data_IF_346683758695
#
_entry.id   IF_346683758695
#
_cell.length_a   1.000
_cell.length_b   1.000
_cell.length_c   1.000
_cell.angle_alpha   90.00
_cell.angle_beta   90.00
_cell.angle_gamma   90.00
#
_symmetry.space_group_name_H-M   'P 1'
#
loop_
_entity.id
_entity.type
_entity.pdbx_description
1 polymer ?
#
# COMPACT_ATOMS: atom_id res chain seq x y z
N UNK A 1 -35.40 -38.40 -15.50
CA UNK A 1 -33.41 -38.62 -16.28
C UNK A 1 -32.91 -37.07 -17.24
N UNK A 2 -32.05 -36.46 -16.05
CA UNK A 2 -31.36 -35.24 -16.71
C UNK A 2 -30.50 -35.64 -17.83
N UNK A 3 -30.69 -34.90 -18.94
CA UNK A 3 -29.58 -34.33 -19.82
C UNK A 3 -28.27 -34.18 -19.06
N UNK A 4 -27.41 -34.24 -19.42
CA UNK A 4 -26.38 -33.71 -19.32
C UNK A 4 -25.71 -33.00 -20.12
N UNK A 5 -25.46 -31.95 -20.17
CA UNK A 5 -25.33 -30.58 -21.33
C UNK A 5 -23.46 -30.65 -22.00
N UNK A 6 -23.04 -32.02 -22.36
CA UNK A 6 -22.04 -31.11 -23.07
C UNK A 6 -21.56 -30.29 -22.50
N UNK A 7 -20.40 -29.71 -21.76
CA UNK A 7 -19.39 -28.82 -22.17
C UNK A 7 -18.68 -28.88 -23.29
N UNK A 8 -18.65 -28.19 -24.18
CA UNK A 8 -17.60 -28.36 -25.61
C UNK A 8 -16.22 -27.68 -24.93
N UNK A 9 -15.11 -28.65 -24.81
CA UNK A 9 -13.79 -28.21 -24.39
C UNK A 9 -13.62 -27.68 -25.76
N UNK A 10 -13.34 -26.48 -26.14
CA UNK A 10 -12.39 -26.27 -27.29
C UNK A 10 -11.15 -25.76 -26.71
N UNK A 11 -10.24 -27.28 -26.49
CA UNK A 11 -9.19 -26.87 -26.40
C UNK A 11 -8.19 -26.79 -27.08
N UNK A 12 -7.25 -25.67 -27.55
CA UNK A 12 -7.07 -24.77 -28.19
C UNK A 12 -5.21 -25.74 -27.71
N UNK A 13 -4.81 -25.95 -28.80
CA UNK A 13 -3.15 -26.72 -28.73
C UNK A 13 -2.48 -25.71 -28.37
N UNK A 14 -1.58 -25.86 -27.15
CA UNK A 14 -0.40 -25.37 -26.32
C UNK A 14 0.28 -24.61 -28.15
N UNK A 15 1.04 -25.21 -29.27
CA UNK A 15 1.24 -24.89 -30.28
C UNK A 15 0.59 -23.77 -30.83
N UNK A 16 -0.75 -23.41 -31.08
CA UNK A 16 -1.24 -22.65 -31.53
C UNK A 16 -1.75 -21.55 -30.33
N UNK A 17 -0.76 -21.04 -29.57
CA UNK A 17 -0.72 -19.82 -28.34
C UNK A 17 -0.80 -18.26 -29.19
N UNK A 18 -1.18 -18.14 -28.83
CA UNK A 18 -1.07 -16.08 -29.63
C UNK A 18 0.01 -15.65 -28.99
N UNK A 19 0.66 -15.19 -30.18
CA UNK A 19 2.01 -14.41 -29.80
C UNK A 19 1.73 -13.31 -28.70
N UNK A 20 2.89 -13.21 -27.98
CA UNK A 20 3.07 -12.04 -26.41
C UNK A 20 3.18 -10.87 -27.65
N UNK A 21 2.17 -10.53 -27.23
CA UNK A 21 2.47 -8.58 -27.81
C UNK A 21 2.78 -7.73 -26.85
N UNK A 22 3.60 -6.75 -27.12
CA UNK A 22 4.62 -5.84 -26.50
C UNK A 22 3.51 -5.12 -24.96
N UNK A 23 2.22 -4.86 -25.68
CA UNK A 23 1.38 -4.81 -24.10
C UNK A 23 1.31 -5.30 -23.10
N UNK A 24 1.58 -6.93 -23.70
CA UNK A 24 1.35 -7.75 -22.51
C UNK A 24 2.94 -8.01 -22.00
N UNK A 25 4.13 -7.76 -22.51
CA UNK A 25 5.03 -7.82 -21.94
C UNK A 25 5.37 -6.15 -20.85
N UNK A 26 4.75 -5.30 -21.08
CA UNK A 26 4.51 -3.84 -20.31
C UNK A 26 3.65 -4.33 -18.85
N UNK A 27 3.13 -5.39 -19.33
CA UNK A 27 1.99 -5.71 -17.92
C UNK A 27 2.75 -6.62 -17.44
N UNK A 28 3.59 -7.66 -17.83
CA UNK A 28 4.35 -8.69 -17.24
C UNK A 28 4.73 -8.54 -15.93
N UNK A 29 5.08 -9.90 -14.91
CA UNK A 29 5.71 -9.79 -14.10
C UNK A 29 7.01 -10.16 -14.69
N UNK A 30 8.32 -9.64 -14.14
CA UNK A 30 9.32 -10.01 -13.53
C UNK A 30 10.10 -11.39 -12.70
N UNK A 31 10.67 -12.54 -13.23
CA UNK A 31 11.10 -13.49 -12.58
C UNK A 31 12.65 -13.57 -12.77
N UNK A 32 13.28 -13.55 -11.96
CA UNK A 32 14.31 -14.22 -12.07
C UNK A 32 14.83 -15.53 -11.49
N UNK A 33 14.75 -16.37 -12.14
CA UNK A 33 14.53 -17.96 -11.66
C UNK A 33 13.21 -17.83 -10.88
N UNK A 34 13.17 -18.81 -9.75
CA UNK A 34 12.06 -18.73 -8.72
C UNK A 34 11.82 -16.94 -8.14
N UNK A 35 12.46 -16.43 -8.26
CA UNK A 35 12.19 -15.06 -7.76
C UNK A 35 11.11 -13.87 -8.47
N UNK A 36 10.07 -13.92 -7.74
CA UNK A 36 9.59 -12.17 -8.52
C UNK A 36 10.59 -10.89 -8.06
N UNK A 37 10.73 -10.55 -9.36
CA UNK A 37 11.49 -8.80 -9.40
C UNK A 37 11.12 -7.82 -9.62
N UNK A 38 9.65 -8.08 -10.20
CA UNK A 38 8.80 -6.83 -9.90
C UNK A 38 8.55 -5.78 -8.83
N UNK A 39 8.07 -4.61 -9.74
CA UNK A 39 8.36 -3.13 -9.00
C UNK A 39 8.52 -3.06 -7.57
N UNK A 40 9.78 -3.01 -7.03
CA UNK A 40 10.85 -3.12 -5.54
C UNK A 40 9.83 -3.50 -4.35
N UNK A 41 10.24 -4.25 -3.97
CA UNK A 41 9.27 -4.86 -2.56
C UNK A 41 9.12 -3.52 -1.38
N UNK A 42 7.64 -3.43 -1.59
CA UNK A 42 6.88 -2.78 -0.31
C UNK A 42 6.25 -1.55 -0.99
N UNK A 43 4.94 -1.01 -0.09
CA UNK A 43 4.42 0.28 -0.30
C UNK A 43 5.59 1.56 -1.08
N UNK A 44 5.15 1.99 -1.80
CA UNK A 44 5.92 3.27 -2.56
C UNK A 44 6.22 3.86 -1.35
N UNK A 45 7.72 4.44 -1.17
CA UNK A 45 8.11 4.94 0.34
C UNK A 45 7.59 6.84 -0.07
N UNK A 46 7.26 6.84 1.36
CA UNK A 46 6.30 8.22 1.76
C UNK A 46 7.39 9.38 1.14
N UNK A 47 6.89 10.24 0.61
CA UNK A 47 7.65 11.01 -0.23
C UNK A 47 8.87 12.20 1.48
N UNK A 48 7.67 12.17 2.29
CA UNK A 48 8.26 12.81 3.53
C UNK A 48 7.61 11.94 4.99
N UNK A 49 7.90 10.83 4.92
CA UNK A 49 7.78 9.68 6.47
C UNK A 49 7.57 10.70 7.21
N UNK A 50 7.17 10.69 8.61
CA UNK A 50 7.08 10.73 10.10
C UNK A 50 8.49 10.78 10.30
N UNK A 51 9.02 11.27 11.03
CA UNK A 51 10.61 10.52 11.88
C UNK A 51 9.77 10.51 13.12
N UNK A 52 10.49 9.05 13.73
CA UNK A 52 10.34 8.43 15.06
C UNK A 52 11.22 9.33 15.86
N UNK A 53 11.10 10.49 16.66
CA UNK A 53 11.39 10.94 18.06
C UNK A 53 11.41 10.26 19.27
N UNK A 54 12.25 10.62 20.05
CA UNK A 54 12.24 10.21 21.49
C UNK A 54 12.23 11.80 22.38
N UNK A 55 10.83 12.05 22.56
CA UNK A 55 10.29 13.03 23.26
C UNK A 55 9.88 13.03 25.07
N UNK A 56 10.23 13.34 25.68
CA UNK A 56 9.86 13.45 27.19
C UNK A 56 8.55 14.44 27.46
N UNK A 57 7.64 14.22 28.00
CA UNK A 57 6.59 14.96 27.89
C UNK A 57 6.17 15.27 29.29
N UNK A 58 5.51 16.10 30.38
CA UNK A 58 5.27 16.47 31.39
C UNK A 58 3.76 15.15 31.60
N UNK A 59 3.81 15.11 33.21
CA UNK A 59 3.37 13.58 33.31
C UNK A 59 1.40 14.39 33.11
N UNK A 60 1.40 14.93 33.49
CA UNK A 60 -0.46 15.70 33.71
C UNK A 60 -0.60 15.78 31.69
N UNK A 61 0.32 16.64 31.29
CA UNK A 61 -0.25 16.51 29.54
C UNK A 61 -0.40 14.94 29.12
N UNK A 62 0.49 14.55 29.24
CA UNK A 62 0.88 12.89 28.69
C UNK A 62 -1.01 12.19 29.04
N UNK A 63 -1.37 12.78 30.69
CA UNK A 63 -2.36 11.86 31.29
C UNK A 63 -3.55 12.53 30.45
N UNK A 64 -3.84 14.03 30.32
CA UNK A 64 -4.81 14.30 29.42
C UNK A 64 -4.87 13.78 27.83
N UNK A 65 -3.75 14.00 27.50
CA UNK A 65 -3.64 13.55 25.71
C UNK A 65 -4.08 11.87 25.70
N UNK A 66 -3.82 11.18 26.29
CA UNK A 66 -4.05 9.70 26.89
C UNK A 66 -5.78 9.38 26.72
N UNK A 67 -6.32 10.41 27.93
CA UNK A 67 -7.80 10.40 28.06
C UNK A 67 -8.36 10.87 27.05
N UNK A 68 -7.45 11.70 25.91
CA UNK A 68 -8.42 11.68 24.41
C UNK A 68 -8.52 10.81 23.52
N UNK A 69 -8.30 9.36 24.41
CA UNK A 69 -8.72 8.37 23.72
C UNK A 69 -7.70 7.70 22.42
N UNK A 70 -8.03 6.67 21.78
CA UNK A 70 -7.22 6.06 20.36
C UNK A 70 -6.79 7.36 19.65
N UNK A 71 -5.99 7.18 19.30
CA UNK A 71 -5.13 8.04 18.02
C UNK A 71 -4.37 9.61 18.55
N UNK A 72 -4.41 9.63 20.03
CA UNK A 72 -3.78 10.37 20.84
C UNK A 72 -2.01 11.35 20.48
N UNK A 73 -1.53 10.41 19.92
CA UNK A 73 -0.64 10.53 19.28
C UNK A 73 -0.62 10.98 17.99
N UNK A 74 -1.51 10.99 16.76
CA UNK A 74 -2.17 11.93 16.31
C UNK A 74 -2.53 13.38 16.22
N UNK A 75 -3.22 12.61 17.73
CA UNK A 75 -3.61 14.87 17.95
C UNK A 75 -2.60 15.24 18.20
N UNK A 76 -1.58 14.97 19.06
CA UNK A 76 -0.29 16.01 19.51
C UNK A 76 0.40 16.28 18.62
N UNK A 77 0.66 15.49 17.61
CA UNK A 77 1.56 15.90 16.56
C UNK A 77 0.32 17.06 15.13
N UNK A 78 -0.90 16.83 15.35
CA UNK A 78 -1.98 18.11 15.11
C UNK A 78 -1.71 19.17 15.61
N UNK A 79 -1.73 19.09 17.26
CA UNK A 79 -1.40 20.10 17.87
C UNK A 79 0.33 20.62 17.90
N UNK A 80 0.72 20.25 17.61
CA UNK A 80 2.31 20.52 17.39
C UNK A 80 2.29 21.06 15.98
N UNK A 81 1.90 20.89 14.80
CA UNK A 81 1.37 21.39 13.59
C UNK A 81 0.77 22.73 13.61
N UNK A 82 -0.54 23.15 14.49
CA UNK A 82 -0.84 24.04 14.68
C UNK A 82 -0.26 25.18 15.60
N UNK A 83 0.67 24.31 16.54
CA UNK A 83 1.45 25.78 16.89
C UNK A 83 2.68 25.94 16.47
N UNK A 84 3.08 25.43 15.47
CA UNK A 84 4.02 25.72 14.60
C UNK A 84 3.65 26.03 13.51
N UNK A 85 2.45 26.88 13.01
CA UNK A 85 1.40 27.36 11.52
C UNK A 85 1.85 26.40 10.51
N UNK A 86 2.06 25.36 10.77
CA UNK A 86 2.43 23.73 9.38
C UNK A 86 0.97 23.45 9.10
N UNK A 87 -0.29 24.04 9.44
CA UNK A 87 -1.23 23.97 8.97
C UNK A 87 -1.82 24.45 7.79
N UNK A 88 -1.25 25.06 7.07
CA UNK A 88 -1.24 26.19 5.88
C UNK A 88 0.02 26.11 4.72
N UNK A 89 0.47 25.23 4.42
CA UNK A 89 1.22 24.66 3.46
C UNK A 89 0.56 23.43 2.30
N UNK A 90 -0.39 23.93 1.93
CA UNK A 90 -1.36 23.41 0.83
C UNK A 90 -1.72 24.77 -0.08
N UNK A 91 -1.22 25.79 -0.55
CA UNK A 91 -1.67 26.96 -1.58
C UNK A 91 -0.59 26.29 -2.34
#
# INVERSE_FOLDING_TARGET
MQVRKKLGSEWVDPDDAPLLTEAMLVQAEIFEGDRFVGRGRGRPKLAAPKEPVQLRLDADVLARLRASGPGWQTRVNEILRTALGLNGLAE
#
